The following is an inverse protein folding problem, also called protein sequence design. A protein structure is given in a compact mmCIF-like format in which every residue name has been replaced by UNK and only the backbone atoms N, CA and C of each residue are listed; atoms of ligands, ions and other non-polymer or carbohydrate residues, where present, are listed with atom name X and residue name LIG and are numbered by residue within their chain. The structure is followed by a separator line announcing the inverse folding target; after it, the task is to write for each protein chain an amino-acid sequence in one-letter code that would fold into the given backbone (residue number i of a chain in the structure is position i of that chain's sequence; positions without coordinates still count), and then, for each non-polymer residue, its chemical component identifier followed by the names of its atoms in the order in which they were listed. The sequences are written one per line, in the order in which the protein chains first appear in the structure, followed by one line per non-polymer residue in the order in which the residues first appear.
data_IF_431688467491
#
_entry.id   IF_431688467491
#
_cell.length_a   1.000
_cell.length_b   1.000
_cell.length_c   1.000
_cell.angle_alpha   90.00
_cell.angle_beta   90.00
_cell.angle_gamma   90.00
#
_symmetry.space_group_name_H-M   'P 1'
#
loop_
_entity.id
_entity.type
_entity.pdbx_description
1 polymer ?
#
# COMPACT_ATOMS: atom_id res chain seq x y z
N UNK A 1 -10.63 -25.17 3.67
CA UNK A 1 -10.03 -24.05 3.61
C UNK A 1 -11.46 -23.13 3.31
N UNK A 2 -12.45 -22.29 4.58
CA UNK A 2 -13.40 -21.91 5.09
C UNK A 2 -12.68 -20.35 4.15
N UNK A 3 -12.62 -19.77 2.74
CA UNK A 3 -12.24 -18.85 2.51
C UNK A 3 -13.93 -17.49 2.77
N UNK A 4 -13.78 -16.48 3.39
CA UNK A 4 -14.60 -15.39 4.00
C UNK A 4 -15.25 -15.29 5.11
N UNK A 5 -15.99 -14.96 5.30
CA UNK A 5 -16.94 -15.21 6.32
C UNK A 5 -18.28 -14.65 6.20
N UNK A 6 -19.44 -14.92 7.00
CA UNK A 6 -21.26 -14.71 5.90
C UNK A 6 -21.03 -13.54 7.50
N UNK A 7 -22.44 -12.65 7.01
CA UNK A 7 -22.95 -11.63 7.76
C UNK A 7 -22.91 -12.53 9.31
N UNK A 8 -23.10 -13.38 9.58
CA UNK A 8 -23.67 -14.00 11.44
C UNK A 8 -22.82 -14.69 12.13
N UNK A 9 -21.65 -14.55 11.35
CA UNK A 9 -20.55 -14.78 11.75
C UNK A 9 -19.66 -13.50 12.25
N UNK A 10 -20.24 -12.23 12.38
CA UNK A 10 -19.53 -11.05 12.89
C UNK A 10 -20.00 -10.68 13.97
N UNK A 11 -19.19 -10.58 14.81
CA UNK A 11 -19.48 -9.93 16.14
C UNK A 11 -19.43 -8.37 16.50
N UNK A 12 -20.02 -7.33 17.07
CA UNK A 12 -19.71 -6.12 17.40
C UNK A 12 -18.58 -5.87 18.44
N UNK A 13 -17.35 -4.99 17.98
CA UNK A 13 -16.23 -5.40 18.49
C UNK A 13 -15.21 -5.98 18.45
N UNK A 14 -16.01 -7.09 17.41
CA UNK A 14 -14.45 -7.87 17.06
C UNK A 14 -13.73 -7.55 16.51
N UNK A 15 -12.05 -7.75 16.81
CA UNK A 15 -11.29 -7.15 16.37
C UNK A 15 -10.01 -8.56 15.06
N UNK A 16 -10.33 -8.32 13.80
CA UNK A 16 -9.96 -9.02 13.08
C UNK A 16 -8.41 -9.01 12.35
N UNK A 17 -7.37 -9.43 13.20
CA UNK A 17 -6.28 -10.02 12.92
C UNK A 17 -6.00 -10.51 11.53
N UNK A 18 -5.26 -9.50 10.53
CA UNK A 18 -4.95 -10.21 8.99
C UNK A 18 -3.57 -10.51 8.95
N UNK A 19 -3.49 -11.56 8.63
CA UNK A 19 -1.92 -12.42 8.24
C UNK A 19 -2.31 -12.44 7.10
N UNK A 20 -0.78 -13.06 6.03
CA UNK A 20 0.32 -12.18 6.52
C UNK A 20 0.51 -10.52 6.64
N UNK A 21 1.68 -10.01 7.26
CA UNK A 21 1.82 -8.59 6.85
C UNK A 21 2.73 -8.61 5.44
N UNK A 22 2.46 -7.86 4.68
CA UNK A 22 3.67 -7.70 3.31
C UNK A 22 4.48 -6.85 3.55
N UNK A 23 5.64 -6.69 3.31
CA UNK A 23 6.92 -5.89 3.21
C UNK A 23 6.37 -4.86 1.57
N UNK A 24 6.56 -3.84 1.64
CA UNK A 24 6.21 -2.86 0.36
C UNK A 24 7.86 -2.68 -0.09
N UNK A 25 8.49 -2.62 -1.31
CA UNK A 25 9.48 -2.78 -1.96
C UNK A 25 9.40 -1.44 -3.30
N UNK A 26 10.07 -1.14 -3.66
CA UNK A 26 10.10 -0.01 -4.44
C UNK A 26 9.53 -0.25 -5.60
N UNK A 27 10.04 -1.86 -6.36
CA UNK A 27 8.91 -2.30 -7.53
C UNK A 27 7.12 -2.04 -7.36
N UNK A 28 7.21 -2.41 -6.19
CA UNK A 28 5.92 -2.61 -5.48
C UNK A 28 5.22 -1.34 -5.45
N UNK A 29 6.08 0.31 -5.61
CA UNK A 29 5.31 0.49 -5.38
C UNK A 29 5.41 1.67 -6.79
N UNK A 30 6.44 1.90 -7.37
CA UNK A 30 6.60 2.10 -8.80
C UNK A 30 5.24 1.31 -10.00
N UNK A 31 5.49 0.05 -9.75
CA UNK A 31 4.23 -0.63 -10.24
C UNK A 31 2.80 -0.07 -10.30
N UNK A 32 2.61 0.04 -9.02
CA UNK A 32 1.46 0.45 -8.37
C UNK A 32 0.62 2.15 -9.07
N UNK A 33 2.20 2.90 -8.46
CA UNK A 33 2.26 3.92 -9.35
C UNK A 33 1.35 3.92 -10.81
N UNK A 34 1.73 2.98 -11.71
CA UNK A 34 2.28 3.52 -12.96
C UNK A 34 1.13 2.57 -13.85
N UNK A 35 0.33 1.42 -12.82
CA UNK A 35 -1.11 0.81 -12.91
C UNK A 35 -2.16 2.08 -13.00
N UNK A 36 -2.30 2.19 -11.94
CA UNK A 36 -3.17 3.93 -11.74
C UNK A 36 -3.01 4.55 -12.03
N UNK A 37 -1.64 5.24 -13.09
CA UNK A 37 -1.58 6.54 -13.49
C UNK A 37 -1.25 7.51 -12.49
N UNK A 38 -0.51 7.20 -11.57
CA UNK A 38 -0.43 8.60 -10.74
C UNK A 38 1.15 8.79 -11.06
N UNK A 39 0.92 10.62 -11.68
CA UNK A 39 1.85 10.54 -12.38
C UNK A 39 2.87 11.64 -11.53
N UNK A 40 2.70 11.55 -10.07
CA UNK A 40 3.02 12.57 -9.16
C UNK A 40 4.58 11.96 -9.28
N UNK A 41 6.18 12.62 -9.50
CA UNK A 41 7.43 12.04 -9.24
C UNK A 41 7.79 11.59 -8.23
N UNK A 42 6.97 12.06 -6.78
CA UNK A 42 7.23 11.89 -5.51
C UNK A 42 7.05 10.16 -5.34
N UNK A 43 6.41 9.28 -5.99
CA UNK A 43 6.51 8.14 -6.20
C UNK A 43 7.49 7.31 -6.95
N UNK A 44 7.65 7.82 -7.81
CA UNK A 44 8.54 6.88 -9.15
C UNK A 44 10.10 7.86 -9.06
N UNK A 45 10.67 8.97 -9.19
CA UNK A 45 11.38 9.46 -8.98
C UNK A 45 12.39 9.69 -7.98
N UNK A 46 13.56 8.99 -7.45
CA UNK A 46 14.67 9.31 -6.67
C UNK A 46 15.59 10.20 -6.89
N UNK A 47 15.54 10.78 -7.69
CA UNK A 47 16.08 12.08 -7.94
C UNK A 47 14.77 13.37 -7.45
N UNK A 48 13.94 13.27 -7.87
CA UNK A 48 12.76 14.37 -7.40
C UNK A 48 12.75 13.91 -5.47
N UNK A 49 12.65 12.85 -5.24
CA UNK A 49 12.51 12.93 -3.75
C UNK A 49 13.12 12.62 -2.60
N UNK A 50 14.77 13.09 -3.29
CA UNK A 50 15.42 13.36 -2.71
C UNK A 50 15.70 14.99 -1.85
N UNK A 51 14.71 16.10 -2.36
CA UNK A 51 14.98 16.88 -2.07
C UNK A 51 13.23 17.57 -1.40
N UNK A 52 12.89 16.10 -1.20
CA UNK A 52 11.49 16.30 -0.41
C UNK A 52 11.79 15.93 1.05
N UNK A 53 10.77 16.12 1.75
CA UNK A 53 10.70 15.84 3.49
C UNK A 53 11.46 14.57 3.85
N UNK A 54 11.07 13.75 2.81
CA UNK A 54 12.04 12.13 3.75
C UNK A 54 12.85 11.75 2.24
N UNK A 55 13.06 12.29 1.69
CA UNK A 55 14.48 12.01 0.86
C UNK A 55 14.47 10.59 0.22
N UNK A 56 13.27 10.03 0.17
CA UNK A 56 13.27 8.74 -0.58
C UNK A 56 11.67 9.08 -1.32
N UNK A 57 11.37 7.99 -2.13
CA UNK A 57 10.41 7.68 -2.24
C UNK A 57 9.15 7.29 -1.52
N UNK A 58 7.77 8.07 -2.18
CA UNK A 58 7.00 7.85 -0.85
C UNK A 58 5.90 6.44 -1.43
N UNK A 59 5.29 5.99 -0.44
CA UNK A 59 4.48 4.99 -1.31
C UNK A 59 3.32 5.78 -1.55
N UNK A 60 2.53 5.26 -2.48
CA UNK A 60 1.59 5.55 -3.28
C UNK A 60 0.33 5.47 -2.23
N UNK A 61 -0.48 6.09 -2.06
CA UNK A 61 -1.74 5.54 -0.93
C UNK A 61 -2.92 5.76 -1.74
N UNK A 62 -2.78 6.13 -2.83
CA UNK A 62 -4.27 5.78 -3.97
C UNK A 62 -5.13 5.21 -3.77
#
# INVERSE_FOLDING_TARGET
MTFGRYFEEFKEGEVIKHWPGRTIYETDNSWFSLVTQNQHPVHIDANYAKNTQHGQNLVNGL
#
